data_IF_500046855064
#
_entry.id   IF_500046855064
#
_cell.length_a   1.000
_cell.length_b   1.000
_cell.length_c   1.000
_cell.angle_alpha   90.00
_cell.angle_beta   90.00
_cell.angle_gamma   90.00
#
_symmetry.space_group_name_H-M   'P 1'
#
loop_
_entity.id
_entity.type
_entity.pdbx_description
1 polymer ?
#
# COMPACT_ATOMS: atom_id res chain seq x y z
N UNK A 1 6.88 -13.85 23.95
CA UNK A 1 6.98 -12.13 23.63
C UNK A 1 7.84 -12.51 22.38
N UNK A 2 8.98 -13.18 23.29
CA UNK A 2 10.52 -13.10 22.76
C UNK A 2 10.54 -13.60 21.00
N UNK A 3 9.87 -14.64 20.88
CA UNK A 3 9.84 -14.74 19.39
C UNK A 3 8.92 -14.11 18.22
N UNK A 4 7.43 -13.80 18.90
CA UNK A 4 7.14 -12.94 18.14
C UNK A 4 7.63 -11.78 18.19
N UNK A 5 7.98 -10.92 19.12
CA UNK A 5 8.27 -9.96 19.13
C UNK A 5 9.90 -9.80 18.36
N UNK A 6 10.61 -11.10 18.37
CA UNK A 6 11.72 -11.26 17.47
C UNK A 6 11.34 -11.10 15.96
N UNK A 7 10.64 -12.09 15.23
CA UNK A 7 9.79 -11.89 14.10
C UNK A 7 9.70 -10.35 13.95
N UNK A 8 8.86 -9.56 14.32
CA UNK A 8 8.16 -8.59 14.09
C UNK A 8 9.61 -7.30 14.25
N UNK A 9 10.40 -7.71 14.87
CA UNK A 9 11.36 -6.92 15.24
C UNK A 9 12.65 -7.08 13.93
N UNK A 10 12.37 -8.52 13.80
CA UNK A 10 13.03 -8.90 12.55
C UNK A 10 12.55 -8.03 11.17
N UNK A 11 11.28 -8.32 10.91
CA UNK A 11 10.49 -8.04 9.66
C UNK A 11 10.60 -6.60 9.76
N UNK A 12 10.62 -5.75 10.88
CA UNK A 12 10.56 -4.45 11.00
C UNK A 12 11.81 -3.73 10.71
N UNK A 13 12.73 -4.60 11.31
CA UNK A 13 14.04 -3.95 10.89
C UNK A 13 14.64 -4.16 9.51
N UNK A 14 14.19 -5.28 8.77
CA UNK A 14 14.38 -5.67 7.96
C UNK A 14 14.04 -4.57 6.79
N UNK A 15 12.92 -4.69 6.98
CA UNK A 15 11.69 -3.35 6.06
C UNK A 15 12.67 -2.54 5.80
N UNK A 16 12.62 -1.81 7.60
CA UNK A 16 13.59 -0.64 7.83
C UNK A 16 15.22 -0.61 7.08
N UNK A 17 15.67 -1.50 7.17
CA UNK A 17 17.21 -1.59 6.54
C UNK A 17 16.90 -1.53 4.73
N UNK A 18 15.95 -1.76 4.41
CA UNK A 18 15.63 -1.86 3.31
C UNK A 18 15.47 -0.31 2.59
N UNK A 19 14.48 0.11 3.48
CA UNK A 19 13.95 1.31 3.39
C UNK A 19 14.96 2.43 3.44
N UNK A 20 15.78 2.24 4.36
CA UNK A 20 17.06 2.57 4.98
C UNK A 20 18.25 2.64 3.81
N UNK A 21 18.55 1.90 3.06
CA UNK A 21 19.40 1.59 1.92
C UNK A 21 18.54 2.46 0.74
N UNK A 22 17.36 2.02 0.60
CA UNK A 22 16.58 2.86 -0.81
C UNK A 22 16.84 3.88 -0.28
N UNK A 23 16.62 4.88 0.95
CA UNK A 23 17.01 6.28 0.94
C UNK A 23 17.73 6.60 1.18
N UNK A 24 18.94 5.96 1.35
CA UNK A 24 20.29 6.35 1.28
C UNK A 24 20.38 6.48 0.15
N UNK A 25 20.19 5.29 -1.06
CA UNK A 25 20.44 5.45 -2.10
C UNK A 25 20.01 6.68 -2.86
N UNK A 26 18.86 6.60 -2.25
CA UNK A 26 17.98 7.60 -3.07
C UNK A 26 18.68 9.13 -2.96
N UNK A 27 19.10 9.38 -1.83
CA UNK A 27 19.60 10.47 -1.57
C UNK A 27 21.06 10.52 -2.09
N UNK A 28 21.22 10.17 -3.01
CA UNK A 28 22.93 9.41 -3.15
C UNK A 28 22.40 10.32 -4.93
N UNK A 29 23.36 11.17 -5.16
CA UNK A 29 22.53 11.77 -6.58
C UNK A 29 23.24 10.65 -7.64
N UNK A 30 24.06 10.18 -7.52
CA UNK A 30 24.40 8.99 -8.22
C UNK A 30 23.99 7.93 -8.82
N UNK A 31 22.84 7.92 -8.26
CA UNK A 31 21.81 6.76 -8.63
C UNK A 31 20.58 7.38 -9.33
N UNK A 32 20.71 8.64 -10.02
CA UNK A 32 19.68 8.73 -10.45
C UNK A 32 19.19 8.18 -11.42
N UNK A 33 20.07 7.61 -12.20
CA UNK A 33 20.51 6.38 -13.26
C UNK A 33 19.79 5.52 -12.67
N UNK A 34 20.65 4.42 -12.03
CA UNK A 34 20.41 3.48 -11.30
C UNK A 34 18.82 3.36 -10.80
N UNK A 35 18.09 4.88 -10.58
CA UNK A 35 17.12 4.87 -10.20
C UNK A 35 16.31 4.39 -11.14
N UNK A 36 16.55 5.49 -12.09
CA UNK A 36 15.50 5.17 -12.90
C UNK A 36 15.60 4.49 -13.66
N UNK A 37 16.38 3.27 -13.90
CA UNK A 37 16.47 1.77 -14.15
C UNK A 37 15.84 1.00 -12.96
N UNK A 38 16.14 1.40 -12.02
CA UNK A 38 15.25 0.28 -11.03
C UNK A 38 13.82 0.83 -10.68
N UNK A 39 13.23 1.48 -11.51
CA UNK A 39 11.97 1.94 -11.33
C UNK A 39 11.61 1.24 -12.60
N UNK A 40 12.06 1.02 -13.45
CA UNK A 40 12.14 0.43 -14.64
C UNK A 40 11.89 -0.97 -14.68
N UNK A 41 12.70 -1.40 -13.87
CA UNK A 41 13.12 -3.22 -13.87
C UNK A 41 12.47 -3.33 -12.44
N UNK A 42 12.67 -2.83 -11.38
CA UNK A 42 12.41 -3.19 -9.88
C UNK A 42 10.86 -2.68 -9.26
N UNK A 43 10.08 -2.17 -10.58
CA UNK A 43 8.43 -2.02 -10.05
C UNK A 43 8.63 -0.75 -9.37
N UNK A 44 7.36 -0.55 -8.81
CA UNK A 44 6.86 0.80 -8.51
C UNK A 44 6.97 0.58 -6.67
N UNK A 45 7.76 0.61 -5.99
CA UNK A 45 7.62 0.49 -4.63
C UNK A 45 7.26 1.72 -3.46
N UNK A 46 7.72 2.85 -4.42
CA UNK A 46 7.34 4.16 -3.95
C UNK A 46 5.43 4.24 -3.94
N UNK A 47 4.63 3.42 -4.11
CA UNK A 47 3.50 3.14 -3.87
C UNK A 47 3.22 2.65 -3.29
N UNK A 48 3.78 1.83 -2.48
CA UNK A 48 3.99 0.84 -1.28
C UNK A 48 3.20 1.48 -0.07
N UNK A 49 3.35 2.60 0.40
CA UNK A 49 3.29 3.08 2.05
C UNK A 49 1.73 3.30 1.26
N UNK A 50 1.51 4.71 -0.18
CA UNK A 50 -0.16 4.92 -0.02
C UNK A 50 -0.99 4.00 0.04
N UNK A 51 -0.34 2.77 -0.94
CA UNK A 51 -1.41 1.54 -1.50
C UNK A 51 -1.74 0.89 0.14
N UNK A 52 -1.06 0.65 1.25
CA UNK A 52 -1.09 0.28 2.67
C UNK A 52 -2.16 1.08 3.45
N UNK A 53 -1.56 2.65 2.83
CA UNK A 53 -2.92 3.37 4.17
C UNK A 53 -4.15 3.34 3.17
N UNK A 54 -4.57 2.88 1.83
CA UNK A 54 -5.68 2.68 1.20
C UNK A 54 -6.17 1.55 1.62
N UNK A 55 -5.39 0.41 1.84
CA UNK A 55 -6.35 -0.85 2.05
C UNK A 55 -6.74 -0.49 3.95
N UNK A 56 -5.86 0.27 4.30
CA UNK A 56 -5.88 0.48 6.05
C UNK A 56 -7.29 0.99 5.91
N UNK A 57 -8.10 1.62 5.11
CA UNK A 57 -9.06 2.83 5.08
C UNK A 57 -10.24 1.71 4.84
N UNK A 58 -9.54 1.72 3.56
CA UNK A 58 -11.26 0.34 3.05
C UNK A 58 -11.33 -0.62 3.85
N UNK A 59 -10.28 -0.97 4.80
CA UNK A 59 -10.96 -2.01 5.92
C UNK A 59 -11.63 -1.67 6.89
N UNK A 60 -11.18 -0.30 7.19
CA UNK A 60 -12.23 0.42 8.30
C UNK A 60 -13.73 0.27 8.07
N UNK A 61 -13.53 1.02 6.62
CA UNK A 61 -14.97 1.32 5.91
C UNK A 61 -15.59 -0.07 5.87
N UNK A 62 -15.07 -1.33 5.47
CA UNK A 62 -15.22 -2.86 5.44
C UNK A 62 -16.59 -3.04 6.99
N UNK A 63 -15.62 -2.72 7.41
CA UNK A 63 -16.05 -2.88 9.11
C UNK A 63 -17.11 -2.41 9.53
N UNK A 64 -17.59 -1.32 8.94
CA UNK A 64 -18.83 -0.49 8.89
C UNK A 64 -19.92 -1.31 7.56
N UNK A 65 -19.38 -1.51 6.82
CA UNK A 65 -20.42 -1.43 5.75
C UNK A 65 -20.58 -3.28 5.44
N UNK A 66 -20.10 -4.38 6.05
CA UNK A 66 -20.33 -5.87 6.05
C UNK A 66 -21.45 -6.02 6.18
N UNK A 67 -22.29 -5.59 7.07
CA UNK A 67 -23.48 -5.57 7.39
C UNK A 67 -24.26 -5.36 6.18
N UNK A 68 -24.56 -4.28 5.34
CA UNK A 68 -25.17 -3.65 4.70
C UNK A 68 -25.52 -4.20 3.04
N UNK A 69 -25.88 -4.88 3.34
CA UNK A 69 -25.98 -5.66 1.60
C UNK A 69 -24.87 -5.83 0.64
N UNK A 70 -24.79 -5.21 -0.14
CA UNK A 70 -23.70 -4.91 -0.78
C UNK A 70 -23.05 -4.12 -1.23
N UNK A 71 -22.87 -3.41 -0.32
CA UNK A 71 -21.78 -1.95 0.00
C UNK A 71 -20.53 -3.23 0.45
N UNK A 72 -20.86 -3.93 1.41
CA UNK A 72 -19.77 -4.31 2.20
C UNK A 72 -18.58 -5.05 1.50
N UNK A 73 -19.47 -5.86 0.44
CA UNK A 73 -18.57 -6.75 -0.66
C UNK A 73 -17.71 -5.57 -1.86
N UNK A 74 -18.37 -4.56 -2.05
CA UNK A 74 -17.58 -3.17 -3.01
C UNK A 74 -16.36 -3.19 -2.08
N UNK A 75 -16.62 -2.58 -0.93
CA UNK A 75 -15.07 -2.49 0.13
C UNK A 75 -14.18 -4.05 -0.21
N UNK A 76 -14.59 -4.95 0.53
CA UNK A 76 -13.96 -6.43 0.18
C UNK A 76 -13.33 -6.47 -0.97
N UNK A 77 -14.17 -6.05 -1.83
CA UNK A 77 -13.20 -6.56 -3.26
C UNK A 77 -12.28 -5.89 -3.92
N UNK A 78 -12.64 -3.89 -2.96
CA UNK A 78 -11.66 -3.16 -3.36
C UNK A 78 -10.19 -3.39 -2.63
N UNK A 79 -9.88 -4.08 -1.14
CA UNK A 79 -9.05 -4.75 -0.26
C UNK A 79 -8.63 -5.59 -1.84
N UNK A 80 -9.22 -6.75 -1.84
CA UNK A 80 -8.49 -7.72 -2.66
C UNK A 80 -7.64 -6.90 -3.66
N UNK A 81 -7.91 -6.00 -4.14
CA UNK A 81 -7.24 -5.45 -5.38
C UNK A 81 -6.49 -4.60 -4.80
N UNK A 82 -6.18 -4.08 -3.80
CA UNK A 82 -4.99 -3.00 -3.45
C UNK A 82 -4.18 -4.13 -3.13
N UNK A 83 -4.71 -5.42 -2.44
CA UNK A 83 -3.53 -6.50 -1.66
C UNK A 83 -2.75 -6.85 -2.81
N UNK A 84 -3.10 -7.18 -4.18
CA UNK A 84 -3.31 -7.46 -5.39
C UNK A 84 -1.83 -6.50 -6.20
N UNK A 85 -2.24 -5.38 -5.76
CA UNK A 85 -1.50 -4.19 -6.45
C UNK A 85 -0.30 -4.19 -5.59
N UNK A 86 -0.43 -4.59 -3.99
CA UNK A 86 0.64 -4.46 -3.41
C UNK A 86 1.79 -5.49 -3.54
N UNK A 87 0.90 -6.42 -4.05
CA UNK A 87 1.60 -7.72 -4.50
C UNK A 87 2.59 -7.74 -5.61
N UNK A 88 1.84 -6.85 -6.70
CA UNK A 88 2.93 -6.96 -7.64
C UNK A 88 3.54 -6.01 -7.71
N UNK A 89 3.73 -4.62 -6.87
CA UNK A 89 4.40 -3.73 -7.06
C UNK A 89 5.95 -4.08 -7.47
N UNK A 90 6.49 -4.97 -7.22
CA UNK A 90 7.83 -5.87 -7.74
C UNK A 90 8.37 -5.88 -9.13
N UNK A 91 7.06 -5.62 -10.00
CA UNK A 91 6.76 -5.91 -11.21
C UNK A 91 6.58 -4.73 -11.92
N UNK A 92 5.92 -4.38 -11.24
CA UNK A 92 5.43 -2.50 -11.60
C UNK A 92 4.39 -1.68 -11.03
N UNK A 93 3.99 -0.58 -11.46
CA UNK A 93 2.85 0.33 -10.80
C UNK A 93 1.63 -0.22 -11.18
N UNK A 94 0.76 -0.22 -10.22
CA UNK A 94 -0.51 -0.25 -10.39
C UNK A 94 -1.03 0.90 -11.57
N UNK A 95 -1.97 0.70 -12.47
CA UNK A 95 -2.84 1.55 -13.42
C UNK A 95 -3.18 2.93 -12.76
N UNK A 96 -2.44 4.09 -13.08
CA UNK A 96 -2.88 5.49 -11.69
C UNK A 96 -4.26 5.89 -11.95
N UNK A 97 -4.59 5.54 -12.89
CA UNK A 97 -6.36 6.09 -13.19
C UNK A 97 -7.46 5.36 -12.33
N UNK A 98 -7.19 3.78 -12.19
CA UNK A 98 -7.28 2.67 -11.19
C UNK A 98 -7.40 3.35 -9.88
N UNK A 99 -6.35 3.67 -9.65
CA UNK A 99 -5.66 3.83 -8.30
C UNK A 99 -6.36 4.84 -7.69
N UNK A 100 -6.32 6.12 -8.46
CA UNK A 100 -7.28 7.60 -8.21
C UNK A 100 -8.24 7.26 -7.80
N UNK A 101 -9.10 6.67 -8.96
CA UNK A 101 -10.55 6.20 -8.90
C UNK A 101 -10.67 5.61 -7.28
N UNK A 102 -9.60 4.59 -7.10
CA UNK A 102 -10.52 3.48 -5.91
C UNK A 102 -10.14 4.90 -4.58
N UNK A 103 -9.15 5.51 -4.61
CA UNK A 103 -8.94 6.70 -3.68
C UNK A 103 -9.69 7.52 -3.85
N UNK A 104 -10.75 8.03 -4.44
CA UNK A 104 -11.63 8.38 -4.44
C UNK A 104 -12.86 7.99 -3.66
N UNK A 105 -13.34 6.86 -4.23
CA UNK A 105 -14.10 5.84 -3.49
C UNK A 105 -13.95 5.86 -2.09
N UNK A 106 -12.65 5.73 -1.83
CA UNK A 106 -12.54 5.46 -0.72
C UNK A 106 -12.75 7.02 0.45
N UNK A 107 -12.12 7.70 -0.14
CA UNK A 107 -12.29 9.25 0.59
C UNK A 107 -13.93 9.07 0.87
N UNK A 108 -14.60 9.06 -0.46
CA UNK A 108 -15.96 9.57 -0.24
C UNK A 108 -17.03 8.26 0.92
N UNK A 109 -16.24 6.88 1.06
CA UNK A 109 -16.61 6.32 1.56
C UNK A 109 -16.31 6.26 2.89
N UNK A 110 -15.45 6.85 3.26
CA UNK A 110 -14.77 7.45 4.86
C UNK A 110 -15.81 8.33 4.77
N UNK A 111 -15.94 9.97 4.34
CA UNK A 111 -16.74 10.74 4.37
C UNK A 111 -18.30 10.02 5.05
N UNK A 112 -19.14 8.99 4.18
CA UNK A 112 -20.54 8.47 4.59
C UNK A 112 -19.89 7.68 5.72
N UNK A 113 -19.19 6.53 5.59
CA UNK A 113 -19.22 5.85 6.73
C UNK A 113 -18.40 5.88 8.06
N UNK A 114 -17.61 6.29 7.83
CA UNK A 114 -16.68 6.71 9.01
C UNK A 114 -16.96 7.95 9.77
N UNK A 115 -17.55 7.92 10.71
CA UNK A 115 -17.39 9.26 11.29
C UNK A 115 -16.19 10.06 12.55
N UNK A 116 -16.00 11.44 12.39
CA UNK A 116 -14.74 11.59 13.11
C UNK A 116 -15.43 11.16 14.87
#
# INVERSE_FOLDING_TARGET
>A
MGCNTCKEKALKAERERIERSMMNRASSTVVSDMEYASRSTAGCMVMLDPLKTMERDVVSIYKQTRTIGDVGIVYLNMQKKIREWIKNLSYGCPPDEEVQEMRKEILDGRAIYIKP
#
